data_IF_880697360678
#
_entry.id   IF_880697360678
#
_cell.length_a   1.000
_cell.length_b   1.000
_cell.length_c   1.000
_cell.angle_alpha   90.00
_cell.angle_beta   90.00
_cell.angle_gamma   90.00
#
_symmetry.space_group_name_H-M   'P 1'
#
loop_
_entity.id
_entity.type
_entity.pdbx_description
1 polymer ?
#
# COMPACT_ATOMS: atom_id res chain seq x y z
N UNK A 1 0.36 17.59 2.07
CA UNK A 1 1.10 18.62 1.56
C UNK A 1 2.14 18.80 1.85
N UNK A 2 3.16 18.34 3.17
CA UNK A 2 4.36 18.63 3.38
C UNK A 2 4.94 17.09 2.73
N UNK A 3 4.54 15.91 2.82
CA UNK A 3 4.74 15.14 1.97
C UNK A 3 4.83 14.90 0.23
N UNK A 4 3.19 15.36 0.30
CA UNK A 4 3.08 15.39 -1.41
C UNK A 4 3.93 16.48 -2.16
N UNK A 5 4.66 17.31 -1.73
CA UNK A 5 5.22 18.65 -2.12
C UNK A 5 6.53 19.20 -1.75
N UNK A 6 6.26 19.28 -0.23
CA UNK A 6 7.79 20.06 -0.04
C UNK A 6 8.81 18.70 0.22
N UNK A 7 9.05 17.26 0.33
CA UNK A 7 9.65 16.63 0.51
C UNK A 7 10.12 15.67 -0.86
N UNK A 8 9.26 16.38 -1.31
CA UNK A 8 9.58 15.40 -3.29
C UNK A 8 10.72 16.95 -3.62
N UNK A 9 10.08 18.16 -3.63
CA UNK A 9 11.22 18.69 -3.93
C UNK A 9 11.84 19.47 -3.32
N UNK A 10 12.41 18.62 -1.89
CA UNK A 10 13.61 19.11 -1.52
C UNK A 10 15.00 18.01 -2.19
N UNK A 11 14.40 16.98 -2.67
CA UNK A 11 15.18 15.90 -2.69
C UNK A 11 15.19 15.92 -4.33
N UNK A 12 15.01 17.22 -4.82
CA UNK A 12 14.57 17.09 -6.69
C UNK A 12 14.00 15.97 -7.49
N UNK A 13 12.94 15.67 -6.75
CA UNK A 13 11.83 14.74 -7.53
C UNK A 13 11.05 15.72 -8.60
N UNK A 14 10.78 14.89 -9.53
CA UNK A 14 9.72 15.48 -10.67
C UNK A 14 8.63 15.06 -10.04
N UNK A 15 7.79 16.09 -9.96
CA UNK A 15 6.35 16.28 -9.49
C UNK A 15 5.23 16.70 -10.62
N UNK A 16 4.54 15.47 -10.65
CA UNK A 16 2.90 15.67 -11.41
C UNK A 16 1.65 15.91 -10.97
N UNK A 17 1.49 16.59 -11.46
CA UNK A 17 -0.60 16.89 -10.66
C UNK A 17 -1.55 16.48 -11.95
N UNK A 18 -2.25 15.69 -11.30
CA UNK A 18 -3.71 15.80 -12.08
C UNK A 18 -4.41 16.52 -11.87
N UNK A 19 -4.56 16.93 -13.33
CA UNK A 19 -5.35 18.01 -13.40
C UNK A 19 -7.11 17.79 -13.82
N UNK A 20 -7.81 16.38 -13.28
CA UNK A 20 -8.66 15.81 -13.68
C UNK A 20 -9.00 15.63 -12.31
N UNK A 21 -9.96 15.83 -11.38
CA UNK A 21 -11.01 14.84 -10.35
C UNK A 21 -10.50 13.37 -10.34
N UNK A 22 -9.56 13.24 -9.22
CA UNK A 22 -9.17 11.50 -9.51
C UNK A 22 -10.38 10.91 -9.67
N UNK A 23 -10.12 9.38 -10.76
CA UNK A 23 -10.65 8.69 -10.28
C UNK A 23 -9.93 7.05 -10.91
N UNK A 24 -10.63 6.19 -10.37
CA UNK A 24 -9.28 4.71 -10.18
C UNK A 24 -9.03 4.77 -11.69
N UNK A 25 -9.74 4.82 -12.91
CA UNK A 25 -9.32 5.05 -14.04
C UNK A 25 -8.25 6.30 -14.73
N UNK A 26 -8.09 7.20 -14.05
CA UNK A 26 -7.59 8.50 -13.85
C UNK A 26 -6.05 8.12 -13.68
N UNK A 27 -6.10 7.73 -12.52
CA UNK A 27 -5.23 7.28 -11.43
C UNK A 27 -4.42 6.07 -11.98
N UNK A 28 -5.17 4.74 -12.51
CA UNK A 28 -4.36 4.03 -13.11
C UNK A 28 -3.94 4.55 -14.55
N UNK A 29 -4.13 5.24 -15.24
CA UNK A 29 -3.62 5.70 -16.41
C UNK A 29 -2.32 6.51 -15.85
N UNK A 30 -2.19 7.72 -15.25
CA UNK A 30 -1.53 8.51 -14.52
C UNK A 30 -0.47 7.22 -14.23
N UNK A 31 -0.52 6.36 -13.41
CA UNK A 31 0.78 5.45 -12.84
C UNK A 31 1.23 4.64 -14.44
N UNK A 32 0.72 4.42 -14.85
CA UNK A 32 1.41 3.94 -16.79
C UNK A 32 2.25 5.17 -16.96
N UNK A 33 1.68 6.21 -17.26
CA UNK A 33 2.27 7.30 -17.99
C UNK A 33 3.75 7.47 -17.07
N UNK A 34 3.36 8.04 -15.71
CA UNK A 34 4.88 8.37 -15.06
C UNK A 34 5.39 7.49 -14.50
N UNK A 35 4.78 6.30 -14.34
CA UNK A 35 5.53 4.80 -13.87
C UNK A 35 6.62 5.50 -12.22
N UNK A 36 5.57 5.67 -11.18
CA UNK A 36 6.59 6.42 -10.20
C UNK A 36 6.83 5.60 -9.48
N UNK A 37 8.23 6.30 -8.81
CA UNK A 37 9.14 5.14 -8.02
C UNK A 37 8.18 5.06 -6.24
N UNK A 38 7.98 5.82 -5.80
CA UNK A 38 6.94 5.05 -4.52
C UNK A 38 5.60 6.21 -4.92
N UNK A 39 5.00 5.28 -4.34
CA UNK A 39 3.34 5.85 -4.32
C UNK A 39 2.77 5.63 -2.84
N UNK A 40 2.19 6.91 -2.57
CA UNK A 40 1.36 7.21 -1.45
C UNK A 40 -0.02 7.13 -1.63
N UNK A 41 -0.50 6.62 -0.79
CA UNK A 41 -1.86 6.61 -1.20
C UNK A 41 -2.92 6.63 -0.08
N UNK A 42 -4.52 6.74 -0.27
CA UNK A 42 -4.97 6.39 0.69
C UNK A 42 -5.94 4.52 0.58
N UNK A 43 -6.64 3.98 1.70
CA UNK A 43 -6.93 3.06 1.53
C UNK A 43 -7.53 2.69 0.59
N UNK A 44 -8.33 3.60 0.48
CA UNK A 44 -10.15 3.67 -0.51
C UNK A 44 -9.56 3.11 -2.31
N UNK A 45 -8.21 4.05 -2.37
CA UNK A 45 -8.21 4.21 -3.59
C UNK A 45 -7.53 2.41 -4.25
N UNK A 46 -6.67 2.45 -3.03
CA UNK A 46 -5.78 0.91 -3.37
C UNK A 46 -6.65 -0.24 -3.47
N UNK A 47 -7.89 -0.26 -2.32
CA UNK A 47 -8.86 -1.48 -2.10
C UNK A 47 -10.03 -1.11 -3.68
N UNK A 48 -10.12 0.18 -4.31
CA UNK A 48 -11.07 -0.07 -5.43
C UNK A 48 -10.13 -0.58 -6.59
N UNK A 49 -8.87 -0.35 -7.04
CA UNK A 49 -8.07 -1.16 -7.93
C UNK A 49 -7.98 -2.44 -7.53
N UNK A 50 -7.43 -2.45 -6.62
CA UNK A 50 -7.49 -4.04 -6.17
C UNK A 50 -8.70 -4.72 -6.42
N UNK A 51 -9.71 -4.79 -5.76
CA UNK A 51 -11.39 -5.64 -6.16
C UNK A 51 -12.00 -4.94 -7.62
N UNK A 52 -11.76 -3.78 -8.02
CA UNK A 52 -12.11 -4.22 -9.31
C UNK A 52 -11.29 -4.53 -10.29
N UNK A 53 -10.03 -4.26 -10.38
CA UNK A 53 -9.26 -4.86 -11.47
C UNK A 53 -8.69 -5.93 -11.21
N UNK A 54 -8.20 -6.75 -10.35
CA UNK A 54 -7.83 -7.75 -9.27
C UNK A 54 -8.36 -9.37 -9.08
N UNK A 55 -9.13 -8.65 -8.40
CA UNK A 55 -10.34 -10.01 -7.45
C UNK A 55 -10.93 -10.56 -8.70
N UNK A 56 -11.76 -9.55 -9.71
CA UNK A 56 -12.51 -10.68 -10.85
C UNK A 56 -11.72 -11.81 -11.42
N UNK A 57 -10.27 -10.98 -11.66
CA UNK A 57 -9.77 -12.14 -12.50
C UNK A 57 -9.14 -13.78 -11.45
N UNK A 58 -9.49 -13.16 -10.01
CA UNK A 58 -8.76 -14.35 -9.17
C UNK A 58 -9.98 -15.47 -8.82
N UNK A 59 -11.12 -14.50 -9.01
CA UNK A 59 -12.38 -15.00 -8.44
C UNK A 59 -12.97 -16.03 -9.24
N UNK A 60 -12.43 -16.51 -10.47
CA UNK A 60 -12.73 -18.00 -11.50
C UNK A 60 -12.29 -19.13 -10.29
N UNK A 61 -13.22 -20.45 -10.34
CA UNK A 61 -12.72 -21.25 -9.21
C UNK A 61 -10.87 -22.14 -9.77
N UNK A 62 -11.07 -22.25 -10.84
CA UNK A 62 -9.96 -22.60 -11.34
C UNK A 62 -8.64 -21.93 -10.93
N UNK A 63 -8.22 -20.42 -10.42
CA UNK A 63 -7.29 -19.91 -9.93
C UNK A 63 -7.63 -20.11 -8.77
N UNK A 64 -8.79 -20.25 -7.63
CA UNK A 64 -8.83 -20.42 -6.32
C UNK A 64 -8.17 -21.50 -5.70
N UNK A 65 -8.20 -23.02 -6.92
CA UNK A 65 -7.54 -24.22 -6.57
C UNK A 65 -6.06 -23.79 -6.56
N UNK A 66 -5.76 -23.49 -7.90
CA UNK A 66 -4.55 -23.22 -7.83
C UNK A 66 -3.85 -22.62 -7.00
N UNK A 67 -3.89 -21.71 -6.33
CA UNK A 67 -3.46 -20.75 -4.79
C UNK A 67 -3.56 -21.75 -3.71
N UNK A 68 -4.49 -22.67 -3.63
CA UNK A 68 -4.38 -23.51 -2.42
C UNK A 68 -3.28 -24.78 -2.60
N UNK A 69 -3.06 -24.62 -3.82
CA UNK A 69 -1.98 -26.01 -3.97
C UNK A 69 -0.30 -25.65 -3.64
N UNK A 70 0.23 -26.00 -2.79
CA UNK A 70 1.34 -25.91 -1.64
C UNK A 70 2.76 -25.48 -3.34
N UNK A 71 2.85 -26.23 -3.52
CA UNK A 71 4.11 -26.14 -4.76
C UNK A 71 3.74 -25.44 -6.10
N UNK A 72 2.33 -25.16 -6.32
CA UNK A 72 1.48 -24.44 -7.58
C UNK A 72 1.56 -22.90 -7.06
N UNK A 73 1.06 -22.61 -5.92
CA UNK A 73 1.09 -21.39 -4.93
C UNK A 73 2.04 -20.21 -5.06
N UNK A 74 3.51 -20.49 -5.12
CA UNK A 74 4.22 -19.09 -5.49
C UNK A 74 4.40 -19.26 -6.67
N UNK A 75 4.55 -20.04 -7.87
CA UNK A 75 4.51 -19.78 -8.63
C UNK A 75 3.15 -18.77 -9.77
N UNK A 76 1.94 -18.78 -9.34
CA UNK A 76 0.94 -18.11 -9.13
C UNK A 76 0.74 -16.86 -8.40
N UNK A 77 1.03 -16.56 -6.96
CA UNK A 77 1.17 -16.21 -6.40
C UNK A 77 2.15 -14.68 -7.13
N UNK A 78 3.24 -14.85 -7.92
CA UNK A 78 4.48 -14.39 -8.30
C UNK A 78 3.26 -13.60 -9.75
N UNK A 79 2.76 -14.42 -10.57
CA UNK A 79 2.37 -13.98 -11.86
C UNK A 79 0.81 -13.14 -11.03
N UNK A 80 0.62 -13.09 -10.06
CA UNK A 80 -0.49 -12.48 -9.64
C UNK A 80 0.03 -11.42 -9.05
N UNK A 81 1.25 -10.90 -8.36
CA UNK A 81 1.71 -9.47 -8.05
C UNK A 81 2.46 -8.88 -9.22
N UNK A 82 2.91 -9.77 -10.25
CA UNK A 82 3.17 -9.33 -11.63
C UNK A 82 1.89 -8.39 -12.21
N UNK A 83 0.86 -8.90 -12.12
CA UNK A 83 -0.57 -8.31 -12.73
C UNK A 83 -0.33 -7.34 -12.15
N UNK A 84 -1.02 -7.17 -10.47
CA UNK A 84 -1.08 -6.03 -9.78
C UNK A 84 -0.19 -5.22 -10.01
N UNK A 85 1.19 -5.47 -10.07
CA UNK A 85 2.32 -4.68 -10.15
C UNK A 85 2.39 -3.32 -11.42
N UNK A 86 1.63 -4.41 -12.65
CA UNK A 86 1.35 -3.22 -13.46
C UNK A 86 -0.06 -2.85 -13.73
N UNK A 87 -1.01 -2.86 -12.96
CA UNK A 87 -1.99 -1.71 -12.26
C UNK A 87 -1.62 -0.61 -11.82
N UNK A 88 -0.39 -0.59 -10.81
CA UNK A 88 0.46 0.57 -10.30
C UNK A 88 1.63 1.05 -11.37
N UNK A 89 1.56 0.69 -12.85
CA UNK A 89 2.93 1.56 -13.83
C UNK A 89 4.32 0.38 -13.41
N UNK A 90 4.36 -0.31 -13.14
CA UNK A 90 5.16 -1.63 -12.77
C UNK A 90 6.81 -0.89 -12.87
N UNK A 91 6.92 0.19 -11.91
CA UNK A 91 8.24 0.39 -11.68
C UNK A 91 8.27 1.25 -10.16
N UNK A 92 7.96 1.01 -9.84
CA UNK A 92 7.18 1.40 -7.73
C UNK A 92 8.33 0.14 -7.22
N UNK A 93 9.33 1.31 -5.84
CA UNK A 93 9.44 0.33 -4.58
C UNK A 93 8.95 0.06 -4.07
N UNK A 94 7.50 0.70 -3.55
CA UNK A 94 6.71 0.42 -2.44
C UNK A 94 5.41 1.34 -2.73
N UNK A 95 4.37 0.77 -1.86
CA UNK A 95 3.02 1.60 -2.04
C UNK A 95 2.94 1.59 -0.85
N UNK A 96 3.25 2.78 0.32
CA UNK A 96 2.57 3.85 1.06
C UNK A 96 1.49 4.03 1.36
N UNK A 97 0.33 3.19 2.38
CA UNK A 97 -0.98 3.67 2.75
C UNK A 97 -1.12 3.96 3.89
N UNK A 98 -1.92 5.23 3.91
CA UNK A 98 -1.64 6.15 5.31
C UNK A 98 -3.54 6.88 5.49
N UNK A 99 -3.73 7.49 6.32
CA UNK A 99 -4.94 8.53 6.78
C UNK A 99 -6.37 7.67 7.10
N UNK A 100 -6.13 6.16 7.57
CA UNK A 100 -7.31 5.37 7.65
C UNK A 100 -7.07 3.63 7.40
N UNK A 101 -7.96 3.31 8.30
CA UNK A 101 -7.39 1.76 8.66
C UNK A 101 -7.52 1.02 7.22
N UNK A 102 -6.80 0.33 6.93
CA UNK A 102 -6.69 -0.48 5.80
C UNK A 102 -7.07 -1.69 6.68
N UNK A 103 -8.08 -2.33 4.69
CA UNK A 103 -9.17 -3.70 4.71
C UNK A 103 -8.06 -4.90 4.69
N UNK A 104 -8.34 -5.71 6.31
CA UNK A 104 -7.58 -6.85 6.34
C UNK A 104 -7.68 -7.76 5.49
N UNK A 105 -9.28 -8.04 4.80
CA UNK A 105 -8.90 -8.81 3.53
C UNK A 105 -7.93 -8.78 2.52
N UNK A 106 -7.81 -7.59 2.21
CA UNK A 106 -7.26 -6.45 0.95
C UNK A 106 -5.55 -6.98 1.62
N UNK A 107 -5.20 -6.38 2.86
CA UNK A 107 -3.77 -7.07 3.53
C UNK A 107 -3.29 -7.89 3.18
N UNK A 108 -4.35 -8.89 3.56
CA UNK A 108 -4.02 -10.42 3.92
C UNK A 108 -3.33 -11.00 2.26
N UNK A 109 -4.19 -10.62 1.13
CA UNK A 109 -3.89 -10.56 0.20
C UNK A 109 -2.57 -10.48 -0.59
N UNK A 110 -2.09 -9.24 -0.21
CA UNK A 110 -1.39 -7.98 -0.52
C UNK A 110 -0.10 -8.94 -0.04
N UNK A 111 -0.26 -9.54 1.17
CA UNK A 111 0.87 -9.88 2.16
C UNK A 111 0.95 -11.70 1.35
N UNK A 112 -0.11 -12.12 0.98
CA UNK A 112 -0.12 -13.47 0.24
C UNK A 112 0.65 -13.49 -1.12
N UNK A 113 0.37 -12.79 -1.78
CA UNK A 113 1.20 -12.41 -3.04
C UNK A 113 2.57 -11.57 -2.97
N UNK A 114 3.25 -11.44 -1.67
CA UNK A 114 4.62 -10.90 -1.60
C UNK A 114 4.66 -9.35 -1.98
N UNK A 115 3.62 -8.28 -2.48
CA UNK A 115 3.47 -6.98 -2.79
C UNK A 115 4.14 -6.02 -2.32
N UNK A 116 4.55 -5.33 -2.51
CA UNK A 116 5.61 -4.65 -1.89
C UNK A 116 4.50 -3.46 -1.30
N UNK A 117 4.42 -3.07 -0.25
CA UNK A 117 3.38 -2.13 0.36
C UNK A 117 3.68 -1.98 1.93
N UNK A 118 3.63 -0.87 2.47
CA UNK A 118 3.38 -0.97 3.96
C UNK A 118 2.39 0.46 4.41
N UNK A 119 2.07 0.23 5.87
CA UNK A 119 1.29 0.81 6.49
C UNK A 119 1.62 1.56 6.96
N UNK A 120 1.58 3.33 6.90
CA UNK A 120 1.87 4.13 7.81
C UNK A 120 1.15 5.12 8.77
N UNK A 121 0.72 5.30 9.82
CA UNK A 121 0.30 6.24 10.72
C UNK A 121 0.77 7.55 11.01
N UNK A 122 0.07 8.31 11.26
CA UNK A 122 0.26 9.72 11.42
C UNK A 122 -1.32 10.28 11.30
N UNK A 123 -0.30 11.73 11.48
CA UNK A 123 -1.48 12.52 12.01
C UNK A 123 -1.23 14.14 11.09
N UNK A 124 -2.00 15.31 11.00
CA UNK A 124 -1.66 16.39 10.59
C UNK A 124 -0.86 17.50 11.71
N UNK A 125 -1.10 16.93 12.92
CA UNK A 125 -0.57 17.49 14.14
C UNK A 125 1.18 17.04 14.39
N UNK A 126 0.90 15.99 13.91
CA UNK A 126 2.58 15.10 14.24
C UNK A 126 3.40 15.98 12.79
N UNK A 127 3.45 16.37 11.70
CA UNK A 127 4.32 16.89 10.61
C UNK A 127 4.32 15.64 9.56
N UNK A 128 3.49 15.00 9.20
CA UNK A 128 2.57 13.98 9.52
C UNK A 128 2.89 12.89 10.01
N UNK A 129 3.91 12.06 10.19
CA UNK A 129 3.94 10.53 9.87
C UNK A 129 4.30 10.75 11.77
N UNK A 130 4.05 9.42 12.37
CA UNK A 130 4.59 9.20 13.56
C UNK A 130 5.36 7.63 13.18
N UNK A 131 4.84 6.66 12.68
CA UNK A 131 4.89 5.34 12.57
C UNK A 131 4.64 4.80 10.77
N UNK A 132 6.26 4.48 10.50
CA UNK A 132 6.58 4.09 9.55
C UNK A 132 7.34 2.70 9.45
N UNK A 133 7.60 1.63 8.25
CA UNK A 133 8.55 0.60 7.96
C UNK A 133 8.48 0.34 6.77
N UNK A 134 9.83 0.44 6.38
CA UNK A 134 10.12 -0.51 4.60
C UNK A 134 9.05 -1.83 4.75
N UNK A 135 9.16 -1.49 3.22
CA UNK A 135 8.05 -2.49 2.79
C UNK A 135 8.86 -4.19 3.74
N UNK A 136 10.02 -4.29 3.00
CA UNK A 136 11.02 -5.53 3.45
C UNK A 136 10.56 -6.18 5.15
N UNK A 137 10.40 -5.08 5.77
CA UNK A 137 10.39 -5.18 7.25
C UNK A 137 9.00 -4.59 8.13
N UNK A 138 8.00 -4.33 7.35
CA UNK A 138 7.14 -4.25 7.70
C UNK A 138 6.19 -5.49 8.29
N UNK A 139 5.19 -5.31 9.22
CA UNK A 139 4.85 -6.39 9.59
C UNK A 139 2.91 -6.40 9.93
N UNK A 140 2.57 -7.17 8.93
CA UNK A 140 1.00 -6.67 8.05
C UNK A 140 0.09 -6.30 9.77
N UNK A 141 -0.53 -5.47 9.64
CA UNK A 141 -1.61 -5.70 10.97
C UNK A 141 -1.25 -4.65 11.89
N UNK A 142 0.12 -4.08 11.20
CA UNK A 142 0.63 -3.15 12.26
C UNK A 142 0.79 -1.92 11.40
N UNK A 143 1.24 -0.55 11.92
CA UNK A 143 1.33 0.74 11.25
C UNK A 143 2.90 0.68 11.71
N UNK A 144 3.86 0.16 11.56
CA UNK A 144 5.40 -0.08 11.39
C UNK A 144 5.67 0.41 12.78
N UNK A 145 6.88 0.89 12.77
CA UNK A 145 7.71 1.34 13.74
C UNK A 145 7.61 3.07 14.48
N UNK A 146 7.75 3.61 15.14
CA UNK A 146 7.98 5.00 15.06
C UNK A 146 9.38 5.45 14.43
N UNK A 147 9.22 6.50 14.08
CA UNK A 147 9.90 6.91 13.01
C UNK A 147 11.00 7.98 14.15
N UNK A 148 12.22 8.15 13.34
CA UNK A 148 13.39 8.93 13.94
C UNK A 148 12.97 10.58 14.73
N UNK A 149 13.42 10.40 15.74
CA UNK A 149 12.75 11.58 16.63
C UNK A 149 11.67 11.36 17.05
N UNK A 150 10.44 10.32 16.76
CA UNK A 150 9.23 10.42 17.76
C UNK A 150 9.18 9.08 18.59
N UNK A 151 8.37 9.65 20.09
CA UNK A 151 8.34 8.61 20.94
C UNK A 151 6.80 8.08 20.52
N UNK A 152 6.26 7.10 20.73
CA UNK A 152 5.04 6.96 21.00
C UNK A 152 4.85 5.31 22.73
N UNK A 153 3.72 6.31 23.31
CA UNK A 153 3.48 5.45 24.04
C UNK A 153 2.12 5.33 24.07
N UNK A 154 1.50 4.02 24.82
CA UNK A 154 0.10 3.60 24.23
C UNK A 154 -0.01 3.95 26.28
N UNK A 155 -1.08 4.54 25.68
CA UNK A 155 -1.91 5.04 27.05
C UNK A 155 -3.06 4.41 27.27
N UNK A 156 -3.25 3.19 28.14
CA UNK A 156 -4.78 2.36 28.26
C UNK A 156 -4.71 1.99 29.48
N UNK A 157 -6.13 2.16 30.35
CA UNK A 157 -6.69 2.19 31.30
C UNK A 157 -6.43 0.72 31.58
N UNK A 158 -6.16 -0.31 30.34
CA UNK A 158 -6.34 -1.39 30.92
C UNK A 158 -4.76 -2.37 30.22
N UNK A 159 -3.69 -2.47 31.04
CA UNK A 159 -2.75 -2.44 29.95
C UNK A 159 -2.48 -4.18 29.93
N UNK A 160 -3.14 -4.72 30.39
CA UNK A 160 -3.35 -6.16 30.56
C UNK A 160 -4.26 -6.69 29.34
N UNK A 161 -5.41 -5.83 28.82
CA UNK A 161 -5.93 -6.67 27.50
C UNK A 161 -6.01 -5.35 26.64
N UNK A 162 -5.21 -4.85 25.76
CA UNK A 162 -4.38 -4.34 24.89
C UNK A 162 -4.95 -5.49 24.03
N UNK A 163 -5.86 -4.67 23.01
CA UNK A 163 -6.62 -5.52 22.03
C UNK A 163 -5.30 -5.74 20.96
#
# INVERSE_FOLDING_TARGET
MAFEFIFEFLHGCHIFYLTRVPSPAIIAQAFTDVKPKIIISVPLIIEKIIRKKVFPKIQNNRMRILLNMPYVSKKVNRKICEQVTNAFGNNFYEIIIGGAAFNQEVESFLKKIDFPYTVGYGSTECAPIICYSDYKTFVPGSCGRAVVHMEVKIDSPDPENIP
#
